data_IF_306715204102
#
_entry.id   IF_306715204102
#
_cell.length_a   1.000
_cell.length_b   1.000
_cell.length_c   1.000
_cell.angle_alpha   90.00
_cell.angle_beta   90.00
_cell.angle_gamma   90.00
#
_symmetry.space_group_name_H-M   'P 1'
#
loop_
_entity.id
_entity.type
_entity.pdbx_description
1 polymer ?
#
# COMPACT_ATOMS: atom_id res chain seq x y z
N UNK A 1 -16.21 -4.88 2.07
CA UNK A 1 -14.61 -4.53 1.83
C UNK A 1 -14.64 -3.72 3.20
N UNK A 2 -13.89 -3.81 4.29
CA UNK A 2 -13.89 -2.69 5.33
C UNK A 2 -12.73 -2.28 5.19
N UNK A 3 -11.84 -1.23 5.45
CA UNK A 3 -10.79 -0.17 5.47
C UNK A 3 -10.15 0.95 6.76
N UNK A 4 -9.89 0.36 7.43
CA UNK A 4 -9.21 1.63 8.22
C UNK A 4 -7.73 2.04 8.29
N UNK A 5 -7.55 3.26 8.42
CA UNK A 5 -6.71 4.09 7.96
C UNK A 5 -6.62 4.78 9.02
N UNK A 6 -5.05 4.85 9.61
CA UNK A 6 -3.77 4.92 11.21
C UNK A 6 -2.80 5.45 10.33
N UNK A 7 -1.98 6.25 11.59
CA UNK A 7 -0.79 6.82 11.44
C UNK A 7 0.42 5.97 11.31
N UNK A 8 1.13 5.43 10.61
CA UNK A 8 2.24 4.51 10.86
C UNK A 8 2.88 4.84 11.92
N UNK A 9 3.02 5.67 12.80
CA UNK A 9 3.55 5.94 14.28
C UNK A 9 2.98 4.83 15.37
N UNK A 10 1.90 4.23 14.51
CA UNK A 10 1.10 3.59 15.69
C UNK A 10 1.59 2.00 15.33
N UNK A 11 2.18 1.78 14.79
CA UNK A 11 2.97 0.31 14.33
C UNK A 11 4.33 0.60 14.17
N UNK A 12 5.26 1.60 14.06
CA UNK A 12 6.74 1.62 14.04
C UNK A 12 6.72 3.16 14.55
N UNK A 13 7.64 3.12 14.90
CA UNK A 13 9.26 4.55 15.26
C UNK A 13 9.74 5.07 14.22
N UNK A 14 10.05 3.90 13.69
CA UNK A 14 11.14 4.08 12.20
C UNK A 14 10.29 4.74 11.04
N UNK A 15 10.97 5.84 10.45
CA UNK A 15 10.85 6.18 8.96
C UNK A 15 10.90 5.03 7.93
N UNK A 16 9.58 4.67 7.58
CA UNK A 16 9.40 3.67 6.92
C UNK A 16 10.10 3.68 5.20
N UNK A 17 11.07 2.64 4.91
CA UNK A 17 11.27 2.61 3.24
C UNK A 17 10.08 2.41 2.45
N UNK A 18 9.71 2.97 1.29
CA UNK A 18 8.36 2.67 0.83
C UNK A 18 8.82 1.61 -0.49
N UNK A 19 10.00 1.72 -0.64
CA UNK A 19 10.24 0.86 -1.71
C UNK A 19 10.73 -0.66 -1.15
N UNK A 20 11.44 -0.83 0.10
CA UNK A 20 11.24 -2.15 1.01
C UNK A 20 10.23 -2.55 1.15
N UNK A 21 8.73 -1.57 1.45
CA UNK A 21 7.74 -1.95 1.97
C UNK A 21 6.46 -2.57 0.58
N UNK A 22 6.69 -1.79 -0.56
CA UNK A 22 6.13 -2.48 -1.58
C UNK A 22 6.88 -3.70 -1.97
N UNK A 23 7.51 -3.97 -1.97
CA UNK A 23 8.55 -5.38 -1.87
C UNK A 23 8.65 -5.93 -3.32
N UNK A 24 9.11 -6.97 -3.97
CA UNK A 24 9.27 -7.45 -5.12
C UNK A 24 7.17 -7.94 -6.40
N UNK A 25 6.82 -7.88 -5.43
CA UNK A 25 5.23 -7.67 -5.77
C UNK A 25 4.19 -6.77 -5.67
N UNK A 26 5.02 -6.06 -5.07
CA UNK A 26 3.86 -4.88 -4.60
C UNK A 26 3.41 -3.48 -5.73
N UNK A 27 3.24 -2.54 -5.08
CA UNK A 27 3.42 -1.68 -6.36
C UNK A 27 3.72 -0.48 -5.36
N UNK A 28 4.76 0.43 -6.22
CA UNK A 28 5.37 1.38 -6.08
C UNK A 28 4.89 2.48 -7.03
N UNK A 29 4.55 4.44 -5.93
CA UNK A 29 4.31 5.44 -6.77
C UNK A 29 4.27 6.23 -6.26
N UNK A 30 6.03 6.85 -6.30
CA UNK A 30 6.37 7.99 -5.95
C UNK A 30 6.99 9.10 -6.52
N UNK A 31 7.00 9.88 -6.02
CA UNK A 31 7.76 11.30 -6.95
C UNK A 31 8.80 12.18 -5.72
N UNK A 32 10.04 12.21 -5.50
CA UNK A 32 10.83 12.10 -4.41
C UNK A 32 10.50 11.45 -3.31
N UNK A 33 10.15 12.17 -1.98
CA UNK A 33 9.87 11.61 -0.82
C UNK A 33 8.50 11.22 -0.54
N UNK A 34 8.06 11.44 -1.45
CA UNK A 34 6.16 11.33 -1.11
C UNK A 34 5.89 10.56 -2.51
N UNK A 35 4.58 9.99 -1.78
CA UNK A 35 3.54 8.32 -2.63
C UNK A 35 3.63 7.90 -1.77
N UNK A 36 2.96 6.55 -2.26
CA UNK A 36 2.41 5.60 -1.96
C UNK A 36 3.05 4.18 -2.37
N UNK A 37 3.18 2.95 -1.06
CA UNK A 37 3.51 1.92 -1.27
C UNK A 37 2.51 0.51 -1.22
N UNK A 38 2.02 -0.36 -2.01
CA UNK A 38 0.96 -0.87 -1.51
C UNK A 38 1.44 -2.46 -1.68
N UNK A 39 0.81 -3.26 -0.46
CA UNK A 39 1.17 -4.76 -0.80
C UNK A 39 -0.38 -5.18 -0.91
N UNK A 40 -0.69 -6.61 -1.68
CA UNK A 40 -1.40 -7.84 -2.00
C UNK A 40 -2.77 -7.32 -2.80
N UNK A 41 -3.39 -8.00 -3.18
CA UNK A 41 -4.55 -7.25 -3.60
C UNK A 41 -6.14 -7.82 -3.06
N UNK A 42 -6.62 -6.61 -2.49
CA UNK A 42 -8.25 -6.94 -2.11
C UNK A 42 -9.00 -7.11 -3.43
N UNK A 43 -9.26 -5.99 -4.12
CA UNK A 43 -10.03 -6.28 -5.48
C UNK A 43 -9.30 -6.36 -6.95
N UNK A 44 -9.54 -7.13 -7.75
CA UNK A 44 -8.97 -6.22 -9.32
C UNK A 44 -10.66 -6.12 -9.93
N UNK A 45 -10.16 -4.62 -10.67
CA UNK A 45 -11.52 -3.78 -10.69
C UNK A 45 -11.12 -3.36 -12.06
N UNK A 46 -12.43 -3.25 -12.88
CA UNK A 46 -12.32 -2.56 -14.30
C UNK A 46 -12.11 -1.14 -14.37
N UNK A 47 -11.58 -0.44 -15.32
CA UNK A 47 -11.71 0.95 -15.45
C UNK A 47 -13.09 1.60 -14.89
N UNK A 48 -14.10 1.42 -15.25
CA UNK A 48 -15.87 1.81 -15.56
C UNK A 48 -16.13 1.25 -14.35
N UNK A 49 -15.70 0.62 -12.94
CA UNK A 49 -16.13 -0.22 -11.72
C UNK A 49 -15.49 1.12 -10.58
N UNK A 50 -13.91 1.17 -11.04
CA UNK A 50 -12.94 1.76 -9.76
C UNK A 50 -14.06 3.08 -8.59
N UNK A 51 -14.87 3.71 -9.20
CA UNK A 51 -15.41 4.62 -8.34
C UNK A 51 -16.14 4.21 -7.49
N UNK A 52 -17.03 3.38 -8.12
CA UNK A 52 -18.19 2.46 -7.42
C UNK A 52 -17.78 1.51 -6.12
N UNK A 53 -16.72 0.93 -6.56
CA UNK A 53 -16.06 -0.13 -5.55
C UNK A 53 -15.12 0.73 -4.60
N UNK A 54 -14.50 1.67 -4.26
CA UNK A 54 -14.02 2.55 -3.83
C UNK A 54 -14.95 3.20 -2.66
N UNK A 55 -16.29 4.02 -3.65
CA UNK A 55 -17.17 4.21 -2.58
C UNK A 55 -17.78 2.67 -1.88
N UNK A 56 -18.04 1.43 -2.61
CA UNK A 56 -18.58 0.75 -1.54
C UNK A 56 -17.67 0.34 -0.42
N UNK A 57 -16.68 1.03 -0.21
CA UNK A 57 -15.73 0.34 0.95
C UNK A 57 -16.15 1.02 2.58
N UNK A 58 -16.97 0.34 3.03
CA UNK A 58 -17.08 1.08 4.61
C UNK A 58 -15.06 1.70 5.04
N UNK A 59 -15.25 2.84 4.96
CA UNK A 59 -13.58 3.49 5.59
C UNK A 59 -13.92 4.12 6.55
N UNK A 60 -13.13 3.62 7.28
CA UNK A 60 -13.13 5.02 8.85
C UNK A 60 -11.68 4.89 8.81
N UNK A 61 -11.65 6.39 8.56
CA UNK A 61 -10.39 7.14 8.62
C UNK A 61 -9.82 7.54 9.94
N UNK A 62 -8.86 7.15 11.17
CA UNK A 62 -8.45 7.25 12.34
C UNK A 62 -7.43 8.84 12.23
N UNK A 63 -7.11 9.18 11.07
CA UNK A 63 -6.18 10.13 10.62
C UNK A 63 -6.78 11.61 10.85
N UNK A 64 -6.08 12.56 10.81
CA UNK A 64 -6.31 13.81 10.47
C UNK A 64 -5.68 13.76 8.80
N UNK A 65 -5.02 12.81 8.00
CA UNK A 65 -4.28 13.27 6.77
C UNK A 65 -5.20 13.54 5.57
N UNK A 66 -5.01 14.44 5.13
CA UNK A 66 -6.28 14.71 3.80
C UNK A 66 -5.71 13.37 2.96
N UNK A 67 -7.09 12.89 2.00
CA UNK A 67 -7.19 12.53 1.07
C UNK A 67 -6.32 10.65 1.18
N UNK A 68 -6.18 10.30 2.88
CA UNK A 68 -5.54 9.10 2.79
C UNK A 68 -6.87 8.68 2.71
N UNK A 69 -6.31 6.94 2.39
CA UNK A 69 -7.43 6.10 2.43
C UNK A 69 -7.43 4.24 1.53
N UNK A 70 -8.06 4.25 1.11
CA UNK A 70 -8.01 2.94 0.00
C UNK A 70 -7.92 3.49 -1.24
N UNK A 71 -6.80 3.14 -2.14
CA UNK A 71 -6.87 3.63 -3.37
C UNK A 71 -6.96 2.35 -4.48
N UNK A 72 -7.14 2.70 -5.68
CA UNK A 72 -7.11 1.82 -6.79
C UNK A 72 -5.91 2.26 -7.55
N UNK A 73 -4.76 1.17 -8.10
CA UNK A 73 -3.82 1.54 -8.68
C UNK A 73 -3.60 0.92 -9.78
N UNK A 74 -3.17 0.90 -10.99
CA UNK A 74 -3.31 0.18 -12.16
C UNK A 74 -1.73 0.80 -13.40
N UNK A 75 -2.02 0.06 -14.40
CA UNK A 75 -1.11 0.17 -15.47
C UNK A 75 -2.22 0.54 -16.60
N UNK A 76 -1.99 1.56 -17.11
CA UNK A 76 -2.86 1.91 -18.85
C UNK A 76 -1.68 1.40 -19.84
N UNK A 77 -2.67 0.51 -20.65
CA UNK A 77 -1.39 0.51 -21.48
C UNK A 77 -1.59 1.58 -22.92
N UNK A 78 -0.22 1.61 -23.84
CA UNK A 78 -0.27 3.28 -24.35
C UNK A 78 -1.55 2.58 -25.52
N UNK A 79 -1.75 1.74 -25.76
CA UNK A 79 -3.05 1.91 -26.67
C UNK A 79 -4.27 1.83 -25.24
N UNK A 80 -4.91 2.86 -25.22
CA UNK A 80 -5.77 2.71 -23.92
C UNK A 80 -6.85 2.16 -24.14
N UNK A 81 -7.35 1.58 -25.31
CA UNK A 81 -8.25 0.93 -26.14
C UNK A 81 -8.32 -0.65 -25.84
N UNK A 82 -6.79 -1.35 -25.19
CA UNK A 82 -6.16 -2.55 -25.08
C UNK A 82 -7.06 -2.87 -23.99
N UNK A 83 -7.75 -4.25 -22.97
CA UNK A 83 -7.99 -4.27 -21.66
C UNK A 83 -6.89 -3.83 -21.10
N UNK A 84 -7.37 -3.34 -19.78
CA UNK A 84 -6.69 -3.19 -18.44
C UNK A 84 -7.24 -2.82 -17.32
N UNK A 85 -6.48 -3.38 -16.33
CA UNK A 85 -7.34 -3.53 -14.98
C UNK A 85 -6.84 -2.42 -13.82
N UNK A 86 -7.28 -2.11 -12.70
CA UNK A 86 -6.89 -1.93 -11.55
C UNK A 86 -6.72 -2.64 -10.56
N UNK A 87 -6.44 -2.40 -9.58
CA UNK A 87 -6.76 -3.33 -8.52
C UNK A 87 -6.57 -1.83 -7.19
N UNK A 88 -7.57 -2.56 -5.90
CA UNK A 88 -7.36 -2.56 -4.61
C UNK A 88 -6.35 -3.05 -3.58
N UNK A 89 -5.10 -2.22 -3.18
CA UNK A 89 -4.61 -3.22 -2.20
C UNK A 89 -4.99 -3.46 -1.21
N UNK A 90 -4.38 -4.61 -0.87
CA UNK A 90 -4.88 -4.90 0.69
C UNK A 90 -4.35 -3.88 1.71
N UNK A 91 -3.15 -3.51 1.62
CA UNK A 91 -2.23 -2.57 2.44
C UNK A 91 -1.46 -1.37 1.28
N UNK A 92 -2.07 -0.28 2.03
CA UNK A 92 -1.41 0.91 1.00
C UNK A 92 -0.87 1.72 2.47
N UNK A 93 0.50 1.87 2.44
CA UNK A 93 1.25 3.39 3.09
C UNK A 93 1.64 4.41 1.80
N UNK A 94 0.94 5.49 2.65
CA UNK A 94 1.29 6.53 1.79
C UNK A 94 1.72 7.78 2.74
N UNK A 95 2.79 8.81 1.88
CA UNK A 95 3.31 9.64 2.23
C UNK A 95 3.04 10.95 1.82
N UNK A 96 2.85 12.02 2.45
CA UNK A 96 3.13 13.55 2.36
C UNK A 96 3.69 14.64 2.10
N UNK A 97 3.71 14.81 1.54
CA UNK A 97 5.04 15.85 0.92
C UNK A 97 5.21 16.91 2.58
N UNK A 98 4.42 16.97 3.34
CA UNK A 98 4.47 16.96 4.93
C UNK A 98 5.41 15.99 5.78
N UNK A 99 5.91 14.84 5.19
CA UNK A 99 6.47 13.64 5.76
C UNK A 99 5.31 13.18 6.64
N UNK A 100 3.74 13.18 6.25
CA UNK A 100 3.45 12.44 7.36
C UNK A 100 2.89 11.06 7.09
N UNK A 101 3.02 10.22 7.18
CA UNK A 101 2.84 8.57 7.22
C UNK A 101 1.59 8.20 7.27
N UNK A 102 0.70 7.75 6.91
CA UNK A 102 -0.62 6.88 7.15
C UNK A 102 -0.65 5.34 6.32
N UNK A 103 -1.08 4.48 7.03
CA UNK A 103 -1.57 3.15 6.37
C UNK A 103 -2.98 3.08 6.44
N UNK A 104 -3.41 2.44 5.25
CA UNK A 104 -4.93 1.80 5.26
C UNK A 104 -4.81 0.53 4.77
N UNK A 105 -5.46 -0.77 5.62
CA UNK A 105 -5.77 -2.01 5.72
C UNK A 105 -6.88 -1.90 5.29
N UNK A 106 -7.37 -3.40 4.49
CA UNK A 106 -8.19 -3.84 4.10
C UNK A 106 -8.65 -4.94 4.65
N UNK A 107 -9.88 -4.98 5.30
CA UNK A 107 -10.47 -6.32 6.21
C UNK A 107 -9.21 -6.27 6.99
N UNK A 108 -9.29 -8.07 6.92
CA UNK A 108 -8.01 -8.36 8.00
C UNK A 108 -6.38 -8.90 7.74
N UNK A 109 -6.17 -7.57 6.66
CA UNK A 109 -5.10 -7.96 6.38
C UNK A 109 -3.93 -6.96 7.48
N UNK A 110 -2.64 -8.22 7.46
CA UNK A 110 -1.43 -7.78 7.97
C UNK A 110 -0.24 -6.74 7.25
N UNK A 111 -0.29 -6.16 7.75
CA UNK A 111 1.12 -5.20 6.89
C UNK A 111 2.42 -6.22 7.25
N UNK A 112 2.89 -6.27 6.56
CA UNK A 112 4.76 -6.90 6.05
C UNK A 112 5.15 -5.45 6.15
N UNK A 113 5.91 -5.08 7.54
CA UNK A 113 7.01 -3.89 7.85
C UNK A 113 8.08 -4.75 7.95
N UNK A 114 8.60 -5.75 7.50
CA UNK A 114 9.56 -6.55 7.92
C UNK A 114 11.01 -5.93 7.41
N UNK A 115 11.63 -5.24 7.95
CA UNK A 115 12.62 -4.04 8.12
C UNK A 115 13.70 -4.95 8.61
N UNK A 116 14.34 -6.27 8.41
CA UNK A 116 15.88 -6.74 8.50
C UNK A 116 16.12 -7.91 7.28
N UNK A 117 16.97 -7.38 6.50
CA UNK A 117 17.72 -8.18 5.43
C UNK A 117 18.63 -8.91 6.19
N UNK A 118 19.10 -8.65 7.41
CA UNK A 118 19.88 -10.50 8.19
C UNK A 118 18.90 -10.90 8.61
N UNK A 119 17.60 -11.02 8.99
CA UNK A 119 16.98 -12.21 9.78
C UNK A 119 16.94 -13.40 9.12
N UNK A 120 17.15 -13.51 7.83
CA UNK A 120 17.22 -14.59 7.12
C UNK A 120 19.08 -15.39 7.00
N UNK A 121 20.00 -14.16 7.52
CA UNK A 121 21.65 -14.50 7.65
C UNK A 121 21.20 -15.11 9.10
N UNK A 122 20.67 -14.78 9.96
CA UNK A 122 20.78 -15.48 11.32
C UNK A 122 20.37 -16.91 11.87
N UNK A 123 19.58 -17.24 10.75
CA UNK A 123 19.19 -18.65 10.20
C UNK A 123 20.07 -19.70 9.49
N UNK A 124 20.77 -19.04 8.84
CA UNK A 124 22.10 -19.82 7.59
C UNK A 124 23.53 -20.03 8.52
N UNK A 125 23.14 -20.44 9.51
CA UNK A 125 24.51 -21.18 10.21
C UNK A 125 25.05 -22.33 9.00
N UNK A 126 25.64 -21.93 7.71
CA UNK A 126 26.85 -22.75 7.36
C UNK A 126 28.15 -22.62 8.05
N UNK A 127 28.42 -23.61 8.50
CA UNK A 127 30.05 -23.35 8.42
C UNK A 127 30.47 -23.70 7.78
N UNK A 128 31.59 -23.12 7.41
CA UNK A 128 32.80 -23.40 6.79
C UNK A 128 34.06 -24.14 6.94
#
# INVERSE_FOLDING_TARGET
MRAVTKLVSQFTDKRLDLTEFARDDGYLFVKSEFGVAAQGVAKNVKPSDVLASLQDIDHQNLTNIPNSGPIAIGCIPFESNQPHEFLIPRVVVGRTPNNEEWITIIDDAEPNFAQDPNEFVKNSSYVV
#
